data_IF_671478841285
#
_entry.id   IF_671478841285
#
_cell.length_a   1.000
_cell.length_b   1.000
_cell.length_c   1.000
_cell.angle_alpha   90.00
_cell.angle_beta   90.00
_cell.angle_gamma   90.00
#
_symmetry.space_group_name_H-M   'P 1'
#
loop_
_entity.id
_entity.type
_entity.pdbx_description
1 polymer ?
#
# COMPACT_ATOMS: atom_id res chain seq x y z
N UNK A 1 -13.21 1.89 4.29
CA UNK A 1 -12.39 1.02 5.53
C UNK A 1 -11.20 2.02 5.10
N UNK A 2 -10.65 1.88 4.26
CA UNK A 2 -9.17 2.81 4.14
C UNK A 2 -9.57 4.40 5.10
N UNK A 3 -10.40 5.12 4.21
CA UNK A 3 -10.89 6.34 5.21
C UNK A 3 -10.92 6.18 6.53
N UNK A 4 -11.61 5.22 6.84
CA UNK A 4 -12.20 5.13 8.89
C UNK A 4 -11.38 4.93 9.09
N UNK A 5 -10.17 3.86 8.53
CA UNK A 5 -8.83 3.63 9.22
C UNK A 5 -7.54 4.85 9.20
N UNK A 6 -7.76 5.66 8.13
CA UNK A 6 -6.97 7.17 8.48
C UNK A 6 -7.30 8.06 9.44
N UNK A 7 -8.38 7.93 10.10
CA UNK A 7 -8.81 8.79 11.17
C UNK A 7 -8.86 8.04 12.34
N UNK A 8 -8.16 6.90 12.18
CA UNK A 8 -8.13 6.21 13.76
C UNK A 8 -6.64 6.19 14.03
N UNK A 9 -6.45 7.01 15.47
CA UNK A 9 -4.60 7.15 15.21
C UNK A 9 -3.94 6.37 16.03
N UNK A 10 -5.15 5.79 17.21
CA UNK A 10 -4.47 4.98 18.28
C UNK A 10 -5.30 3.52 17.90
N UNK A 11 -4.59 2.78 18.92
CA UNK A 11 -4.56 1.02 18.82
C UNK A 11 -5.85 0.64 19.65
N UNK A 12 -6.70 1.80 20.45
CA UNK A 12 -7.79 1.60 21.36
C UNK A 12 -9.37 1.62 20.85
N UNK A 13 -9.64 2.65 19.51
CA UNK A 13 -10.47 1.92 18.91
C UNK A 13 -10.90 1.23 17.46
N UNK A 14 -11.84 0.58 17.73
CA UNK A 14 -11.65 -0.63 16.54
C UNK A 14 -12.05 -0.14 15.80
N UNK A 15 -11.97 -0.48 14.20
CA UNK A 15 -12.79 -0.47 13.46
C UNK A 15 -13.47 -2.01 12.56
N UNK A 16 -14.74 -1.57 12.77
CA UNK A 16 -15.54 -2.09 11.69
C UNK A 16 -15.88 -2.21 10.16
N UNK A 17 -15.13 -3.00 9.16
CA UNK A 17 -16.10 -2.28 7.81
C UNK A 17 -17.13 -3.71 7.66
N UNK A 18 -18.17 -2.26 6.89
CA UNK A 18 -19.39 -3.53 5.91
C UNK A 18 -19.05 -3.44 4.73
N UNK A 19 -18.97 -4.46 3.99
CA UNK A 19 -19.23 -3.85 2.30
C UNK A 19 -20.80 -3.84 2.11
N UNK A 20 -21.22 -2.74 1.24
CA UNK A 20 -22.35 -2.05 1.07
C UNK A 20 -22.51 -2.78 -0.46
N UNK A 21 -21.64 -2.80 -1.42
CA UNK A 21 -21.53 -3.36 -2.34
C UNK A 21 -20.50 -4.35 -2.93
N UNK A 22 -20.88 -6.00 -2.66
CA UNK A 22 -20.14 -6.68 -2.89
C UNK A 22 -19.88 -7.06 -4.14
N UNK A 23 -20.78 -6.74 -5.10
CA UNK A 23 -20.56 -7.05 -6.61
C UNK A 23 -19.68 -6.53 -7.10
N UNK A 24 -19.52 -5.21 -6.82
CA UNK A 24 -18.31 -4.31 -7.39
C UNK A 24 -17.11 -4.67 -6.95
N UNK A 25 -16.81 -5.02 -5.40
CA UNK A 25 -15.47 -5.16 -5.11
C UNK A 25 -15.96 -5.90 -3.26
N UNK A 26 -15.27 -6.93 -3.49
CA UNK A 26 -15.53 -7.89 -2.21
C UNK A 26 -14.56 -7.50 -1.58
N UNK A 27 -13.24 -7.16 -1.43
CA UNK A 27 -12.09 -6.72 -0.98
C UNK A 27 -11.54 -7.69 0.37
N UNK A 28 -10.79 -7.17 1.04
CA UNK A 28 -10.03 -8.28 2.21
C UNK A 28 -9.97 -7.52 3.26
N UNK A 29 -11.27 -6.21 3.79
CA UNK A 29 -10.91 -5.18 4.36
C UNK A 29 -12.32 -5.20 5.35
N UNK A 30 -13.10 -5.47 5.03
CA UNK A 30 -14.61 -5.86 5.54
C UNK A 30 -14.97 -7.10 5.88
N UNK A 31 -15.91 -6.83 6.15
CA UNK A 31 -16.44 -8.63 6.82
C UNK A 31 -17.11 -9.52 5.56
N UNK A 32 -16.83 -10.48 5.68
CA UNK A 32 -17.44 -11.15 4.64
C UNK A 32 -18.63 -11.05 3.82
N UNK A 33 -18.74 -11.09 2.45
CA UNK A 33 -19.81 -11.06 1.93
C UNK A 33 -21.25 -11.34 2.18
N UNK A 34 -21.54 -12.52 2.86
CA UNK A 34 -22.85 -12.94 3.06
C UNK A 34 -23.24 -11.99 4.42
N UNK A 35 -22.73 -11.49 4.92
CA UNK A 35 -22.95 -10.50 6.34
C UNK A 35 -23.54 -8.88 5.11
N UNK A 36 -22.98 -9.17 4.55
CA UNK A 36 -23.77 -7.73 3.54
C UNK A 36 -25.03 -8.22 3.25
N UNK A 37 -25.06 -8.94 2.99
CA UNK A 37 -26.68 -9.76 2.93
C UNK A 37 -27.85 -10.03 4.11
N UNK A 38 -26.90 -10.38 5.05
CA UNK A 38 -27.79 -10.63 6.50
C UNK A 38 -26.78 -10.07 7.57
N UNK A 39 -26.73 -8.66 7.49
CA UNK A 39 -26.67 -8.02 8.67
C UNK A 39 -26.92 -8.33 10.43
N UNK A 40 -27.74 -8.51 10.32
CA UNK A 40 -28.56 -9.30 11.59
C UNK A 40 -28.22 -10.06 12.14
N UNK A 41 -27.61 -11.26 11.54
CA UNK A 41 -26.91 -12.16 11.89
C UNK A 41 -25.44 -11.40 12.37
N UNK A 42 -24.59 -10.97 11.78
CA UNK A 42 -23.31 -10.63 12.16
C UNK A 42 -23.64 -9.68 13.68
N UNK A 43 -24.73 -8.67 13.62
CA UNK A 43 -25.29 -8.27 14.83
C UNK A 43 -25.35 -8.74 15.86
N UNK A 44 -26.01 -10.31 15.40
CA UNK A 44 -26.07 -11.08 16.55
C UNK A 44 -25.17 -11.72 17.14
N UNK A 45 -24.19 -12.46 16.18
CA UNK A 45 -22.46 -12.64 16.85
C UNK A 45 -21.59 -11.51 17.45
N UNK A 46 -21.85 -10.28 17.12
CA UNK A 46 -21.30 -9.01 17.99
C UNK A 46 -22.18 -9.19 19.34
N UNK A 47 -23.45 -9.37 19.25
CA UNK A 47 -23.85 -9.24 20.71
C UNK A 47 -23.44 -10.61 21.82
N UNK A 48 -23.70 -11.83 21.15
CA UNK A 48 -22.71 -13.05 21.78
C UNK A 48 -21.04 -13.27 21.90
N UNK A 49 -20.89 -12.48 21.31
CA UNK A 49 -19.03 -12.62 21.65
C UNK A 49 -18.23 -13.28 20.49
N UNK A 50 -18.94 -14.03 19.52
CA UNK A 50 -18.80 -14.95 18.34
C UNK A 50 -18.08 -14.63 17.02
N UNK A 51 -17.00 -14.08 17.55
CA UNK A 51 -16.03 -12.65 16.31
C UNK A 51 -14.93 -13.34 17.31
N UNK A 52 -13.56 -13.04 16.71
CA UNK A 52 -12.38 -12.63 16.97
C UNK A 52 -11.39 -11.48 16.80
N UNK A 53 -11.04 -10.67 17.50
CA UNK A 53 -10.04 -9.71 17.08
C UNK A 53 -9.01 -9.91 15.89
N UNK A 54 -8.66 -9.05 15.19
CA UNK A 54 -7.17 -9.11 14.12
C UNK A 54 -6.81 -7.74 14.21
N UNK A 55 -5.37 -7.60 14.82
CA UNK A 55 -4.15 -6.94 14.45
C UNK A 55 -3.89 -6.53 13.31
N UNK A 56 -4.43 -5.50 12.75
CA UNK A 56 -3.83 -5.18 11.27
C UNK A 56 -2.57 -3.95 11.56
N UNK A 57 -1.35 -4.50 11.03
CA UNK A 57 -0.16 -3.84 11.37
C UNK A 57 -0.42 -2.55 10.28
N UNK A 58 0.55 -1.41 10.67
CA UNK A 58 0.14 -0.12 9.62
C UNK A 58 1.51 0.15 9.13
N UNK A 59 1.57 1.25 8.50
CA UNK A 59 2.89 2.17 8.36
C UNK A 59 2.81 3.16 8.65
N UNK A 60 3.81 3.43 9.86
CA UNK A 60 4.09 4.54 10.26
C UNK A 60 5.22 5.56 9.17
N UNK A 61 4.51 6.87 9.22
CA UNK A 61 5.21 7.27 7.77
C UNK A 61 6.11 9.07 8.62
N UNK A 62 6.91 8.49 8.31
CA UNK A 62 8.25 10.36 8.44
C UNK A 62 8.92 11.07 7.76
N UNK A 63 8.52 12.68 7.46
CA UNK A 63 9.12 12.89 6.40
C UNK A 63 10.10 14.05 6.64
N UNK A 64 11.21 14.28 6.23
CA UNK A 64 12.21 14.92 6.38
C UNK A 64 12.60 15.34 5.08
N UNK A 65 14.01 15.94 5.30
CA UNK A 65 14.79 16.95 4.00
C UNK A 65 14.17 18.38 3.62
N UNK A 66 14.79 18.59 2.55
CA UNK A 66 14.72 19.97 2.23
C UNK A 66 13.77 20.09 1.55
N UNK A 67 13.38 21.37 1.94
CA UNK A 67 11.53 21.78 1.27
C UNK A 67 10.22 20.66 1.07
N UNK A 68 10.14 20.28 2.39
CA UNK A 68 9.21 19.60 2.43
C UNK A 68 7.78 19.98 3.43
N UNK A 69 6.94 19.76 2.85
CA UNK A 69 5.63 20.42 3.00
C UNK A 69 4.65 18.86 3.94
N UNK A 70 4.80 18.36 5.35
CA UNK A 70 4.02 18.05 5.94
C UNK A 70 2.36 17.90 5.53
N UNK A 71 1.98 18.82 4.94
CA UNK A 71 0.62 19.35 5.20
C UNK A 71 -0.14 18.47 4.32
N UNK A 72 -1.08 17.27 4.38
CA UNK A 72 -1.81 16.35 3.59
C UNK A 72 -2.62 16.86 2.34
N UNK A 73 -2.78 16.50 1.17
CA UNK A 73 -3.84 17.23 0.51
C UNK A 73 -4.56 15.86 0.28
N UNK A 74 -5.93 16.36 0.45
CA UNK A 74 -6.89 15.01 0.26
C UNK A 74 -7.54 14.70 -1.02
N UNK A 75 -7.29 13.47 -1.48
CA UNK A 75 -7.45 12.91 -2.51
C UNK A 75 -8.82 11.95 -3.06
N UNK A 76 -9.45 11.70 -1.93
CA UNK A 76 -10.94 11.26 -1.99
C UNK A 76 -12.15 12.47 -2.24
N UNK A 77 -12.22 13.19 -1.20
CA UNK A 77 -12.86 14.52 -1.39
C UNK A 77 -12.65 15.14 -2.89
N UNK A 78 -11.75 15.30 -3.62
CA UNK A 78 -11.08 16.13 -4.25
C UNK A 78 -11.03 15.47 -5.45
N UNK A 79 -11.43 14.37 -5.63
CA UNK A 79 -10.91 13.61 -7.25
C UNK A 79 -10.22 14.07 -8.12
N UNK A 80 -9.16 14.97 -7.91
CA UNK A 80 -8.25 16.45 -8.40
C UNK A 80 -7.79 14.84 -9.21
N UNK A 81 -7.62 15.95 -10.72
CA UNK A 81 -6.44 15.42 -11.97
C UNK A 81 -5.05 15.81 -11.02
N UNK A 82 -4.07 15.40 -11.84
CA UNK A 82 -2.95 15.49 -12.05
C UNK A 82 -2.15 16.94 -11.80
N UNK A 83 -2.69 17.59 -12.84
CA UNK A 83 -2.37 19.19 -12.56
C UNK A 83 -3.26 19.76 -11.61
N UNK A 84 -3.90 19.63 -11.02
CA UNK A 84 -4.61 20.52 -10.24
C UNK A 84 -4.03 20.35 -8.84
N UNK A 85 -4.01 18.61 -8.39
CA UNK A 85 -3.02 18.29 -7.51
C UNK A 85 -2.03 18.94 -7.57
N UNK A 86 -0.70 19.07 -8.26
CA UNK A 86 0.58 19.99 -8.67
C UNK A 86 0.12 21.07 -8.27
N UNK A 87 -1.15 21.79 -8.56
CA UNK A 87 -1.80 23.26 -8.19
C UNK A 87 -1.86 23.37 -6.79
N UNK A 88 -2.46 22.43 -5.90
CA UNK A 88 -2.49 22.52 -4.78
C UNK A 88 -1.19 22.53 -4.14
N UNK A 89 -0.81 22.36 -4.07
CA UNK A 89 0.67 22.19 -3.92
C UNK A 89 1.57 23.71 -3.75
N UNK A 90 1.47 23.80 -5.53
CA UNK A 90 2.08 25.47 -5.10
C UNK A 90 1.34 26.65 -5.02
N UNK A 91 -0.02 26.31 -4.43
CA UNK A 91 -0.71 27.39 -3.55
C UNK A 91 -0.35 27.31 -2.30
N UNK A 92 -0.65 26.47 -1.35
CA UNK A 92 -0.14 26.17 -0.06
C UNK A 92 1.98 26.69 0.26
N UNK A 93 2.44 26.87 -0.94
CA UNK A 93 3.78 26.62 -0.75
C UNK A 93 4.01 28.54 -0.69
N UNK A 94 3.27 29.21 -0.91
CA UNK A 94 2.95 30.82 -1.08
C UNK A 94 2.39 31.28 0.04
N UNK A 95 2.02 30.31 1.15
CA UNK A 95 1.91 30.75 2.45
C UNK A 95 2.48 30.55 3.31
N UNK A 96 3.78 29.82 3.23
CA UNK A 96 4.75 29.26 4.53
C UNK A 96 5.91 30.05 4.83
N UNK A 97 6.26 31.02 5.87
CA UNK A 97 7.05 30.97 6.65
C UNK A 97 7.60 29.97 7.38
N UNK A 98 7.41 28.95 7.36
CA UNK A 98 7.67 27.74 8.62
C UNK A 98 9.06 27.93 8.56
N UNK A 99 9.42 27.93 9.75
CA UNK A 99 11.16 27.35 10.18
C UNK A 99 10.96 25.90 9.67
N UNK A 100 12.65 25.74 8.77
CA UNK A 100 12.91 24.19 8.60
C UNK A 100 13.50 23.63 9.75
N UNK A 101 12.27 22.67 9.89
CA UNK A 101 12.57 21.45 10.66
C UNK A 101 13.20 20.73 10.63
N UNK A 102 14.23 20.78 11.46
CA UNK A 102 16.02 20.62 12.04
C UNK A 102 15.85 18.40 11.42
N UNK A 103 14.36 17.99 11.34
CA UNK A 103 14.84 16.57 11.56
C UNK A 103 12.95 15.52 11.28
N UNK A 104 12.97 14.46 11.61
CA UNK A 104 12.24 13.58 11.12
C UNK A 104 11.16 14.17 11.65
N UNK A 105 9.58 14.60 10.58
CA UNK A 105 7.72 15.04 11.26
C UNK A 105 7.45 13.47 10.98
N UNK A 106 6.57 13.25 12.41
CA UNK A 106 5.70 12.42 11.84
C UNK A 106 4.57 12.41 11.20
N UNK A 107 3.87 12.06 10.30
CA UNK A 107 3.11 12.28 9.93
C UNK A 107 2.05 11.94 9.82
N UNK A 108 0.38 12.71 9.92
CA UNK A 108 -0.82 12.64 10.58
C UNK A 108 -1.48 11.22 10.75
N UNK A 109 -1.07 10.40 9.59
CA UNK A 109 -1.33 9.12 9.01
C UNK A 109 -0.65 8.24 9.58
N UNK A 110 -1.34 6.60 9.21
CA UNK A 110 -0.72 5.46 9.36
C UNK A 110 -1.30 4.53 7.78
N UNK A 111 -0.50 4.30 7.14
CA UNK A 111 -1.43 3.38 5.91
C UNK A 111 -1.92 2.05 6.63
N UNK A 112 -2.96 1.61 6.17
CA UNK A 112 -3.56 0.71 6.54
C UNK A 112 -2.81 -0.30 5.15
N UNK A 113 -3.19 -0.48 4.15
CA UNK A 113 -2.87 -0.98 2.67
C UNK A 113 -1.49 -0.68 2.10
N UNK A 114 -1.13 0.59 1.94
CA UNK A 114 -0.03 1.49 0.84
C UNK A 114 0.63 2.49 0.73
N UNK A 115 1.58 2.40 0.73
CA UNK A 115 2.35 3.92 0.45
C UNK A 115 2.74 3.49 -0.93
N UNK A 116 2.86 4.75 -1.63
CA UNK A 116 2.95 5.02 -3.04
C UNK A 116 3.80 6.05 -3.15
N UNK A 117 5.07 6.02 -4.12
CA UNK A 117 5.96 7.10 -4.55
C UNK A 117 6.09 7.19 -5.44
N UNK A 118 5.65 8.48 -6.71
CA UNK A 118 5.62 8.14 -7.50
C UNK A 118 5.58 9.60 -8.19
N UNK A 119 5.44 9.73 -9.65
CA UNK A 119 4.80 10.87 -10.18
C UNK A 119 3.14 10.75 -10.43
N UNK A 120 2.52 10.02 -10.46
CA UNK A 120 1.17 9.53 -10.05
C UNK A 120 0.81 9.17 -9.07
N UNK A 121 -0.70 9.23 -8.89
CA UNK A 121 -1.62 9.72 -7.65
C UNK A 121 -2.14 8.01 -7.59
N UNK A 122 -1.81 7.10 -7.97
CA UNK A 122 -2.25 5.64 -7.89
C UNK A 122 -1.67 4.50 -8.47
N UNK A 123 -0.97 3.45 -7.78
CA UNK A 123 -0.87 2.60 -7.09
C UNK A 123 -1.94 1.64 -6.60
N UNK A 124 -2.02 0.48 -7.61
CA UNK A 124 -3.37 -0.23 -6.63
C UNK A 124 -1.95 -1.53 -6.74
N UNK A 125 -1.38 -1.51 -5.42
CA UNK A 125 0.16 -2.02 -4.94
C UNK A 125 0.31 -3.51 -5.48
N UNK A 126 -0.89 -4.46 -5.12
CA UNK A 126 -1.16 -5.68 -5.60
C UNK A 126 -1.32 -6.04 -6.72
N UNK A 127 -2.07 -5.30 -7.33
CA UNK A 127 -2.45 -5.31 -9.10
C UNK A 127 -1.24 -5.11 -9.81
N UNK A 128 -0.22 -4.35 -9.71
CA UNK A 128 1.17 -4.07 -10.07
C UNK A 128 2.06 -4.60 -9.91
N UNK A 129 2.19 -5.85 -8.39
CA UNK A 129 2.96 -6.90 -8.21
C UNK A 129 2.62 -8.08 -8.87
N UNK A 130 1.71 -8.34 -9.69
CA UNK A 130 0.87 -9.47 -10.25
C UNK A 130 1.88 -10.12 -11.22
N UNK A 131 2.17 -10.97 -12.03
CA UNK A 131 2.64 -11.80 -12.77
C UNK A 131 1.50 -11.75 -13.91
N UNK A 132 1.26 -11.83 -15.02
CA UNK A 132 0.11 -12.27 -15.76
C UNK A 132 0.94 -14.01 -16.23
N UNK A 133 -0.50 -14.70 -16.74
CA UNK A 133 0.15 -16.18 -16.97
C UNK A 133 0.55 -15.88 -18.52
N UNK A 134 0.50 -15.41 -19.00
CA UNK A 134 1.61 -14.97 -20.40
C UNK A 134 2.78 -15.09 -20.25
N UNK A 135 3.12 -14.09 -19.48
CA UNK A 135 4.24 -13.80 -18.88
C UNK A 135 5.41 -14.86 -18.23
N UNK A 136 4.38 -15.82 -17.13
CA UNK A 136 5.14 -17.20 -17.15
C UNK A 136 5.57 -18.13 -17.87
N UNK A 137 4.12 -17.68 -18.81
CA UNK A 137 4.62 -18.63 -20.14
C UNK A 137 6.32 -18.67 -21.00
N UNK A 138 5.80 -17.63 -21.28
CA UNK A 138 7.08 -16.64 -21.61
C UNK A 138 8.46 -17.01 -21.11
N UNK A 139 8.94 -16.65 -19.90
CA UNK A 139 9.89 -17.00 -19.54
C UNK A 139 10.34 -18.51 -19.33
N UNK A 140 9.10 -19.63 -18.82
CA UNK A 140 9.46 -20.55 -18.93
C UNK A 140 9.83 -21.34 -20.26
N UNK A 141 9.27 -20.80 -21.81
CA UNK A 141 9.30 -21.17 -22.78
C UNK A 141 10.84 -20.79 -23.07
N UNK A 142 11.65 -19.97 -22.88
CA UNK A 142 12.90 -19.24 -22.63
C UNK A 142 13.77 -20.36 -21.87
N UNK A 143 13.92 -20.69 -20.83
CA UNK A 143 13.93 -21.65 -20.01
C UNK A 143 14.08 -22.66 -20.67
N UNK A 144 13.29 -23.34 -21.26
CA UNK A 144 13.22 -24.42 -22.29
C UNK A 144 14.44 -25.09 -22.90
N UNK A 145 14.54 -23.60 -23.36
CA UNK A 145 14.77 -23.36 -25.15
C UNK A 145 16.56 -23.04 -24.48
N UNK A 146 17.13 -22.45 -23.53
CA UNK A 146 18.12 -22.24 -23.19
C UNK A 146 18.76 -23.35 -22.16
N UNK A 147 18.32 -24.34 -21.28
CA UNK A 147 18.30 -25.58 -20.95
C UNK A 147 17.77 -27.02 -21.47
N UNK A 148 18.39 -27.72 -20.49
CA UNK A 148 17.84 -29.12 -20.61
C UNK A 148 16.86 -29.11 -19.58
N UNK A 149 16.08 -28.38 -19.43
CA UNK A 149 14.96 -28.31 -18.45
C UNK A 149 13.63 -29.73 -19.06
N UNK A 150 13.90 -30.73 -18.80
CA UNK A 150 12.79 -31.71 -18.64
C UNK A 150 11.23 -31.76 -18.33
N UNK A 151 11.07 -30.20 -18.20
CA UNK A 151 9.62 -30.21 -18.00
C UNK A 151 8.90 -30.36 -18.56
N UNK A 152 7.64 -31.25 -18.99
CA UNK A 152 6.28 -31.01 -19.64
C UNK A 152 5.56 -29.36 -19.33
N UNK A 153 5.52 -28.45 -20.15
CA UNK A 153 5.18 -27.24 -20.62
C UNK A 153 3.89 -27.84 -20.62
N UNK A 154 2.63 -27.62 -19.74
CA UNK A 154 1.57 -27.84 -20.46
C UNK A 154 0.55 -26.35 -19.58
N UNK A 155 -0.71 -26.19 -19.59
CA UNK A 155 -1.32 -25.39 -19.25
C UNK A 155 -1.56 -24.99 -17.60
N UNK A 156 -1.66 -26.36 -17.27
CA UNK A 156 -1.92 -26.98 -15.60
C UNK A 156 -0.45 -25.79 -14.66
N UNK A 157 0.85 -26.46 -14.98
CA UNK A 157 1.68 -26.27 -14.78
C UNK A 157 2.08 -24.42 -14.55
N UNK A 158 1.76 -23.63 -15.75
CA UNK A 158 1.98 -22.30 -15.84
C UNK A 158 1.11 -21.52 -15.07
N UNK A 159 -0.30 -21.83 -14.67
CA UNK A 159 -1.30 -21.72 -14.22
C UNK A 159 -0.95 -21.74 -12.53
N UNK A 160 -0.30 -22.86 -12.55
CA UNK A 160 -0.20 -23.26 -11.14
C UNK A 160 0.93 -22.04 -10.45
N UNK A 161 2.25 -21.91 -11.26
CA UNK A 161 3.28 -21.52 -11.16
C UNK A 161 2.74 -19.80 -11.13
N UNK A 162 1.92 -19.12 -12.19
CA UNK A 162 1.36 -18.10 -11.88
C UNK A 162 0.20 -17.81 -10.81
N UNK A 163 0.00 -19.13 -10.13
CA UNK A 163 -0.96 -18.56 -8.92
C UNK A 163 -0.29 -18.74 -7.69
N UNK A 164 0.82 -19.60 -7.95
CA UNK A 164 1.76 -19.67 -6.24
C UNK A 164 2.74 -18.37 -6.54
N UNK A 165 2.80 -17.49 -7.74
CA UNK A 165 3.81 -16.38 -7.42
C UNK A 165 3.02 -15.10 -7.11
N UNK A 166 1.47 -15.50 -7.15
CA UNK A 166 0.28 -14.15 -6.90
C UNK A 166 -0.02 -14.00 -5.45
N UNK A 167 0.03 -16.06 -5.12
CA UNK A 167 -0.41 -15.59 -3.46
C UNK A 167 0.86 -15.44 -2.87
N UNK A 168 2.13 -15.70 -2.80
CA UNK A 168 3.38 -15.57 -2.37
C UNK A 168 3.24 -13.85 -2.20
N UNK A 169 2.87 -12.80 -3.09
CA UNK A 169 2.37 -11.40 -2.33
C UNK A 169 1.36 -11.28 -1.66
N UNK A 170 0.61 -11.68 -0.93
CA UNK A 170 -0.32 -11.81 0.42
C UNK A 170 0.59 -12.53 1.17
N UNK A 171 0.44 -11.78 2.21
CA UNK A 171 0.61 -12.14 3.76
C UNK A 171 -0.13 -11.74 4.87
N UNK A 172 -0.09 -12.25 6.05
CA UNK A 172 -0.63 -12.15 6.83
C UNK A 172 -1.08 -10.64 7.47
N UNK A 173 -2.04 -9.99 7.56
CA UNK A 173 -2.03 -8.79 7.90
C UNK A 173 -1.63 -8.35 9.88
N UNK A 174 -1.11 -9.49 10.02
CA UNK A 174 -0.31 -9.53 11.72
C UNK A 174 1.13 -9.41 11.62
N UNK A 175 1.45 -9.98 10.42
CA UNK A 175 3.13 -10.38 10.31
C UNK A 175 3.61 -8.78 10.46
N UNK A 176 4.40 -8.32 11.02
CA UNK A 176 5.16 -7.04 11.14
C UNK A 176 6.14 -7.04 10.21
N UNK A 177 5.39 -6.95 8.82
CA UNK A 177 6.61 -6.36 7.67
C UNK A 177 6.12 -5.56 6.96
N UNK A 178 6.59 -5.03 6.01
CA UNK A 178 6.18 -4.46 4.79
C UNK A 178 6.76 -5.13 3.33
N UNK A 179 6.04 -5.41 2.38
CA UNK A 179 6.29 -5.59 1.15
C UNK A 179 6.91 -4.54 0.43
N UNK A 180 7.88 -4.29 0.22
CA UNK A 180 8.40 -2.90 -0.75
C UNK A 180 8.36 -3.32 -2.12
N UNK A 181 8.26 -2.70 -3.09
CA UNK A 181 8.54 -3.28 -4.46
C UNK A 181 8.77 -1.86 -5.31
N UNK A 182 10.19 -1.90 -6.06
CA UNK A 182 10.76 -0.46 -7.22
C UNK A 182 10.04 -1.18 -8.73
N UNK A 183 9.57 -0.19 -9.28
CA UNK A 183 9.32 -0.68 -10.47
C UNK A 183 10.15 0.07 -11.76
N UNK A 184 9.82 -0.78 -12.51
CA UNK A 184 11.00 0.29 -13.81
C UNK A 184 12.12 0.64 -13.16
N UNK A 185 13.37 0.11 -12.70
CA UNK A 185 14.41 0.44 -12.32
C UNK A 185 15.35 0.69 -13.36
N UNK A 186 16.12 2.02 -13.26
CA UNK A 186 16.94 2.41 -14.00
C UNK A 186 17.85 1.40 -13.97
N UNK A 187 18.57 0.70 -14.72
CA UNK A 187 19.71 -0.40 -14.91
C UNK A 187 20.46 0.53 -15.54
N UNK A 188 21.64 0.84 -15.42
CA UNK A 188 22.89 1.63 -16.39
C UNK A 188 24.25 0.81 -15.40
N UNK A 189 25.78 1.73 -15.86
CA UNK A 189 26.34 1.42 -15.63
C UNK A 189 26.95 1.93 -13.97
N UNK A 190 25.80 2.81 -13.91
CA UNK A 190 26.12 4.23 -12.23
C UNK A 190 25.56 3.28 -11.35
N UNK A 191 24.04 2.99 -11.85
CA UNK A 191 22.67 2.99 -11.00
C UNK A 191 22.76 1.02 -11.10
N UNK A 192 22.70 0.23 -10.39
CA UNK A 192 22.34 -1.15 -10.14
C UNK A 192 21.47 -1.41 -9.05
N UNK A 193 20.55 -1.89 -9.51
CA UNK A 193 19.42 -2.89 -8.27
C UNK A 193 19.15 -3.89 -8.31
N UNK A 194 19.77 -4.13 -7.34
CA UNK A 194 20.17 -5.98 -6.60
C UNK A 194 18.58 -6.34 -6.69
N UNK A 195 17.71 -5.64 -5.86
CA UNK A 195 16.45 -6.65 -5.45
C UNK A 195 15.47 -5.59 -5.61
N UNK A 196 14.53 -5.95 -6.58
CA UNK A 196 13.32 -4.79 -6.96
C UNK A 196 12.29 -5.40 -5.87
N UNK A 197 12.69 -6.64 -5.18
CA UNK A 197 11.07 -6.60 -4.07
C UNK A 197 12.04 -7.36 -2.63
N UNK A 198 10.99 -7.08 -1.91
CA UNK A 198 11.79 -7.82 -0.24
C UNK A 198 10.65 -7.40 0.60
N UNK A 199 10.73 -8.60 1.54
CA UNK A 199 10.17 -8.11 3.08
C UNK A 199 10.83 -7.57 3.93
N UNK A 200 10.67 -5.99 4.68
CA UNK A 200 11.33 -5.41 5.35
C UNK A 200 10.40 -4.87 6.47
N UNK A 201 11.46 -4.70 7.85
CA UNK A 201 10.35 -3.81 9.16
C UNK A 201 10.47 -2.61 8.44
N UNK A 202 12.00 -1.90 8.11
CA UNK A 202 11.61 -0.43 7.55
C UNK A 202 12.46 -0.35 6.05
N UNK A 203 11.86 1.08 5.63
CA UNK A 203 11.98 1.44 4.07
C UNK A 203 12.46 2.77 4.13
N UNK A 204 13.41 2.82 3.93
CA UNK A 204 13.98 4.96 3.61
C UNK A 204 14.17 5.23 2.38
N UNK A 205 13.33 5.99 2.13
CA UNK A 205 13.48 6.51 -0.12
C UNK A 205 13.91 8.23 0.78
N UNK A 206 14.57 8.16 -0.21
CA UNK A 206 15.32 9.57 -0.86
C UNK A 206 14.58 10.00 -2.44
N UNK A 207 13.79 10.97 -2.48
CA UNK A 207 13.35 11.69 -3.18
C UNK A 207 14.55 12.24 -4.08
N UNK A 208 14.84 11.81 -5.52
CA UNK A 208 15.51 12.32 -6.92
C UNK A 208 14.72 12.96 -7.60
N UNK A 209 13.28 13.20 -7.70
CA UNK A 209 12.05 13.13 -8.79
C UNK A 209 11.70 15.03 -8.61
N UNK A 210 11.67 15.64 -9.36
CA UNK A 210 11.06 17.15 -9.36
C UNK A 210 9.37 17.00 -8.96
N UNK A 211 8.93 16.33 -9.54
CA UNK A 211 7.34 16.50 -9.24
C UNK A 211 6.75 15.06 -8.58
N UNK A 212 7.38 14.80 -7.88
CA UNK A 212 7.07 13.24 -7.14
C UNK A 212 6.30 13.67 -5.59
N UNK A 213 5.19 12.68 -5.87
CA UNK A 213 4.17 12.36 -4.39
C UNK A 213 4.34 11.19 -3.80
N UNK A 214 3.79 11.43 -2.34
CA UNK A 214 3.88 9.87 -1.68
C UNK A 214 2.40 10.32 -1.54
N UNK A 215 1.91 8.98 -1.67
CA UNK A 215 0.40 8.80 -1.57
C UNK A 215 0.42 7.41 -0.71
N UNK A 216 -0.93 7.80 0.81
CA UNK A 216 -1.50 6.36 1.18
C UNK A 216 -2.77 6.24 1.22
N UNK A 217 -2.69 4.93 0.61
CA UNK A 217 -3.70 4.23 1.42
C UNK A 217 -5.00 4.66 -0.30
N UNK A 218 -4.12 5.34 -1.29
CA UNK A 218 -5.04 6.14 -1.84
C UNK A 218 -5.86 7.62 -1.80
N UNK A 219 -5.60 7.89 -0.25
CA UNK A 219 -7.06 8.28 0.11
C UNK A 219 -6.10 10.31 0.60
N UNK A 220 -4.94 10.06 0.65
CA UNK A 220 -4.31 10.95 1.22
C UNK A 220 -2.65 11.40 0.60
N UNK A 221 -2.34 12.65 0.10
CA UNK A 221 -0.78 12.94 -0.51
C UNK A 221 0.04 13.80 -0.31
N UNK A 222 1.38 13.79 -0.11
CA UNK A 222 2.02 14.72 0.25
C UNK A 222 3.13 15.18 -0.55
N UNK A 223 3.54 16.13 -1.00
CA UNK A 223 4.50 16.42 -1.62
C UNK A 223 5.59 15.59 -0.96
N UNK A 224 6.54 15.08 -2.26
CA UNK A 224 8.00 14.16 -2.27
C UNK A 224 8.87 14.55 -3.36
N UNK A 225 9.74 15.92 -3.45
CA UNK A 225 10.04 16.15 -4.21
C UNK A 225 11.73 15.97 -3.76
N UNK A 226 13.00 16.38 -4.51
CA UNK A 226 13.99 16.52 -4.72
C UNK A 226 14.71 16.27 -3.05
N UNK A 227 15.22 15.27 -2.28
CA UNK A 227 15.92 16.00 -1.59
C UNK A 227 15.25 15.76 -0.32
N UNK A 228 13.97 15.52 -0.48
CA UNK A 228 13.15 14.62 0.62
C UNK A 228 13.13 13.68 0.70
N UNK A 229 13.04 13.09 2.37
CA UNK A 229 13.19 11.53 2.44
C UNK A 229 12.19 11.07 3.43
N UNK A 230 11.88 9.87 3.22
CA UNK A 230 10.47 8.98 3.88
C UNK A 230 10.85 8.22 4.27
N UNK A 231 10.96 7.54 5.89
CA UNK A 231 10.96 6.89 6.47
C UNK A 231 9.72 5.93 7.02
N UNK A 232 9.87 4.52 6.53
CA UNK A 232 8.17 3.96 7.00
C UNK A 232 8.79 2.71 7.62
N UNK A 233 7.93 2.46 8.32
CA UNK A 233 8.60 1.25 9.60
C UNK A 233 6.53 1.04 10.29
N UNK A 234 6.66 -0.41 10.56
CA UNK A 234 5.52 -1.01 11.64
C UNK A 234 6.09 -0.54 13.06
N UNK A 235 5.08 -0.20 13.95
CA UNK A 235 5.46 0.16 14.76
C UNK A 235 3.80 -0.60 15.57
N UNK A 236 3.94 -1.61 16.92
CA UNK A 236 2.71 -1.94 17.77
C UNK A 236 1.96 -1.01 18.15
N UNK A 237 2.31 0.50 18.57
CA UNK A 237 1.61 1.33 18.92
C UNK A 237 0.06 1.97 17.64
N UNK A 238 0.64 1.50 16.36
CA UNK A 238 0.17 1.67 15.57
C UNK A 238 -0.72 0.40 14.56
N UNK A 239 -1.02 -0.29 15.75
CA UNK A 239 -1.48 -1.38 14.79
C UNK A 239 -3.34 -1.10 15.06
N UNK A 240 -3.72 -1.28 13.74
CA UNK A 240 -5.77 -1.19 14.10
C UNK A 240 -6.35 -2.36 14.07
N UNK A 241 -7.18 -2.20 15.70
CA UNK A 241 -8.00 -3.29 15.58
C UNK A 241 -9.70 -3.65 14.90
N UNK A 242 -9.41 -4.65 14.18
CA UNK A 242 -10.42 -5.01 13.33
C UNK A 242 -11.31 -6.60 14.01
N UNK A 243 -12.54 -6.84 13.48
CA UNK A 243 -13.16 -7.70 13.27
C UNK A 243 -13.26 -8.66 12.62
N UNK A 244 -13.48 -10.26 12.82
CA UNK A 244 -13.38 -11.35 11.31
C UNK A 244 -14.96 -12.00 12.76
N UNK A 245 -15.29 -12.51 11.93
CA UNK A 245 -16.47 -13.02 11.42
C UNK A 245 -16.17 -14.78 11.00
N UNK A 246 -16.40 -15.60 11.56
CA UNK A 246 -16.57 -16.77 10.67
C UNK A 246 -17.70 -17.44 10.39
#
# INVERSE_FOLDING_TARGET
MLLAASKVLDRLKPVIGVNTDPERSEGHLCLPVRYTHSFPEALQKFYRGEFRWLWRQRIRLYLEGTGINPVPVDLHEQQLSLNQHSRAFNIERVHDERPEASGPQLLPVRALNEVFIGESLSSRSFNINRVATQAVEDVLNIAKRQGNLSLPLNRELVEKVTNEYNESLLYSPEEPKILFSIREPIANRVFSSSRQRCFTSKVCVRSRCWDACMVVDGGTSFEFNDGAIASMMINKEDELRTVILE
#
